data_IF_050318304301
#
_entry.id   IF_050318304301
#
_cell.length_a   1.000
_cell.length_b   1.000
_cell.length_c   1.000
_cell.angle_alpha   90.00
_cell.angle_beta   90.00
_cell.angle_gamma   90.00
#
_symmetry.space_group_name_H-M   'P 1'
#
loop_
_entity.id
_entity.type
_entity.pdbx_description
1 polymer ?
#
# COMPACT_ATOMS: atom_id res chain seq x y z
N UNK A 1 10.22 -30.01 -87.72
CA UNK A 1 11.07 -29.29 -88.46
C UNK A 1 12.01 -28.29 -87.93
N UNK A 2 12.84 -28.58 -87.76
CA UNK A 2 14.07 -27.21 -87.42
C UNK A 2 14.74 -27.45 -86.08
N UNK A 3 15.77 -28.12 -86.39
CA UNK A 3 17.10 -28.04 -85.65
C UNK A 3 17.94 -26.73 -85.49
N UNK A 4 19.28 -27.10 -84.25
CA UNK A 4 20.10 -25.97 -84.59
C UNK A 4 20.02 -25.22 -83.24
N UNK A 5 20.89 -24.68 -82.82
CA UNK A 5 22.36 -25.36 -82.58
C UNK A 5 22.82 -23.86 -81.46
N UNK A 6 23.66 -24.37 -80.21
CA UNK A 6 25.32 -24.03 -79.62
C UNK A 6 25.19 -22.94 -79.58
N UNK A 7 26.09 -21.95 -78.55
CA UNK A 7 27.32 -22.09 -77.31
C UNK A 7 26.84 -20.96 -76.77
N UNK A 8 27.49 -21.03 -75.13
CA UNK A 8 28.24 -21.49 -74.51
C UNK A 8 29.62 -20.57 -74.02
N UNK A 9 29.17 -20.80 -72.36
CA UNK A 9 30.88 -20.45 -71.82
C UNK A 9 30.68 -21.14 -70.39
N UNK A 10 31.90 -21.73 -70.36
CA UNK A 10 32.37 -22.46 -69.04
C UNK A 10 33.27 -21.41 -68.55
N UNK A 11 33.60 -21.15 -67.02
CA UNK A 11 34.59 -20.96 -66.08
C UNK A 11 34.39 -21.17 -65.09
N UNK A 12 35.01 -21.71 -63.71
CA UNK A 12 35.58 -21.69 -62.45
C UNK A 12 34.85 -22.97 -62.04
N UNK A 13 35.80 -24.03 -61.93
CA UNK A 13 34.99 -25.11 -61.01
C UNK A 13 35.23 -25.16 -59.59
N UNK A 14 33.96 -25.63 -59.18
CA UNK A 14 34.03 -26.11 -57.95
C UNK A 14 33.01 -27.36 -57.64
N UNK A 15 33.49 -28.50 -57.47
CA UNK A 15 32.50 -29.53 -57.05
C UNK A 15 31.96 -29.29 -55.57
N UNK A 16 31.13 -28.94 -55.43
CA UNK A 16 30.82 -28.93 -53.99
C UNK A 16 30.07 -30.15 -53.69
N UNK A 17 30.39 -31.08 -52.85
CA UNK A 17 30.29 -32.33 -52.35
C UNK A 17 28.66 -32.05 -51.85
N UNK A 18 27.65 -32.83 -52.27
CA UNK A 18 26.24 -32.99 -51.50
C UNK A 18 26.56 -33.13 -49.65
N UNK A 19 26.27 -31.74 -49.01
CA UNK A 19 26.41 -32.01 -47.51
C UNK A 19 25.56 -33.19 -46.82
N UNK A 20 26.41 -34.38 -46.98
CA UNK A 20 25.47 -35.74 -46.16
C UNK A 20 24.76 -34.87 -44.93
N UNK A 21 23.84 -34.84 -44.93
CA UNK A 21 22.47 -34.64 -43.86
C UNK A 21 22.80 -35.57 -43.20
N UNK A 22 23.89 -35.40 -41.76
CA UNK A 22 23.98 -36.29 -40.54
C UNK A 22 22.13 -36.95 -40.14
N UNK A 23 22.53 -37.89 -39.84
CA UNK A 23 20.82 -38.45 -39.00
C UNK A 23 20.34 -37.66 -38.14
N UNK A 24 19.18 -37.05 -38.33
CA UNK A 24 18.47 -36.48 -37.39
C UNK A 24 18.39 -37.45 -36.25
N UNK A 25 19.02 -37.33 -34.73
CA UNK A 25 18.80 -37.77 -33.76
C UNK A 25 17.48 -38.31 -33.06
N UNK A 26 17.24 -39.33 -33.40
CA UNK A 26 15.50 -40.05 -33.32
C UNK A 26 15.46 -39.80 -31.96
N UNK A 27 15.72 -39.49 -31.09
CA UNK A 27 15.18 -39.00 -29.38
C UNK A 27 14.52 -38.02 -29.21
N UNK A 28 13.44 -37.48 -29.78
CA UNK A 28 12.37 -35.94 -29.28
C UNK A 28 12.18 -37.23 -28.42
N UNK A 29 12.21 -37.05 -26.90
CA UNK A 29 11.37 -38.16 -26.25
C UNK A 29 10.06 -36.51 -25.76
N UNK A 30 8.75 -36.90 -26.48
CA UNK A 30 7.95 -36.15 -25.54
C UNK A 30 7.71 -35.98 -24.49
N UNK A 31 8.59 -35.08 -23.90
CA UNK A 31 8.28 -35.35 -22.40
C UNK A 31 6.43 -34.93 -22.05
N UNK A 32 6.01 -36.09 -21.91
CA UNK A 32 4.25 -35.24 -21.22
C UNK A 32 4.51 -34.23 -20.33
N UNK A 33 4.48 -33.04 -20.41
CA UNK A 33 4.06 -31.57 -19.78
C UNK A 33 2.98 -32.21 -18.44
N UNK A 34 4.22 -32.16 -17.50
CA UNK A 34 3.21 -32.31 -16.05
C UNK A 34 1.79 -31.50 -15.76
N UNK A 35 0.70 -31.85 -15.83
CA UNK A 35 -0.62 -31.18 -15.85
C UNK A 35 -0.63 -31.38 -14.58
N UNK A 36 -0.86 -30.29 -13.82
CA UNK A 36 -1.62 -30.59 -12.49
C UNK A 36 -3.11 -30.86 -12.46
N UNK A 37 -3.46 -31.50 -10.93
CA UNK A 37 -4.72 -31.91 -10.64
C UNK A 37 -5.77 -31.01 -11.23
N UNK A 38 -6.90 -31.77 -11.78
CA UNK A 38 -7.98 -30.95 -12.59
C UNK A 38 -8.54 -30.10 -11.17
N UNK A 39 -8.76 -30.36 -10.17
CA UNK A 39 -9.08 -29.53 -9.04
C UNK A 39 -8.05 -28.56 -8.03
N UNK A 40 -7.18 -28.56 -8.37
CA UNK A 40 -6.09 -27.33 -8.69
C UNK A 40 -5.73 -26.49 -9.12
N UNK A 41 -6.07 -26.71 -10.65
CA UNK A 41 -6.39 -25.60 -12.06
C UNK A 41 -7.40 -25.19 -11.33
N UNK A 42 -8.82 -25.62 -11.02
CA UNK A 42 -9.90 -24.78 -10.67
C UNK A 42 -9.87 -24.11 -9.96
N UNK A 43 -9.38 -24.32 -8.36
CA UNK A 43 -8.84 -23.71 -7.41
C UNK A 43 -8.06 -22.76 -7.51
N UNK A 44 -6.54 -22.85 -8.65
CA UNK A 44 -6.06 -21.84 -8.86
C UNK A 44 -6.66 -20.53 -9.29
N UNK A 45 -7.36 -20.80 -10.19
CA UNK A 45 -7.95 -19.48 -11.17
C UNK A 45 -9.49 -18.85 -9.96
N UNK A 46 -9.79 -19.89 -9.79
CA UNK A 46 -10.96 -19.27 -8.74
C UNK A 46 -9.91 -18.10 -7.53
N UNK A 47 -9.07 -18.72 -7.18
CA UNK A 47 -8.13 -17.89 -6.37
C UNK A 47 -7.48 -16.60 -6.65
N UNK A 48 -6.96 -16.75 -8.25
CA UNK A 48 -6.11 -15.67 -8.99
C UNK A 48 -7.22 -14.74 -9.58
N UNK A 49 -8.52 -15.10 -9.59
CA UNK A 49 -9.69 -14.14 -10.01
C UNK A 49 -9.94 -13.71 -8.47
N UNK A 50 -10.19 -14.00 -7.48
CA UNK A 50 -10.69 -13.24 -6.31
C UNK A 50 -9.05 -12.30 -5.90
N UNK A 51 -7.74 -12.87 -5.67
CA UNK A 51 -7.24 -12.10 -5.29
C UNK A 51 -6.40 -11.37 -6.42
N UNK A 52 -6.27 -11.87 -7.78
CA UNK A 52 -5.43 -10.65 -8.66
C UNK A 52 -6.40 -10.03 -9.54
N UNK A 53 -7.82 -10.46 -9.46
CA UNK A 53 -8.31 -9.84 -10.72
C UNK A 53 -8.51 -10.47 -11.83
N UNK A 54 -7.79 -11.51 -11.84
CA UNK A 54 -7.15 -12.28 -13.08
C UNK A 54 -7.86 -13.53 -13.64
N UNK A 55 -9.14 -13.12 -14.65
CA UNK A 55 -9.88 -14.06 -15.36
C UNK A 55 -8.85 -14.78 -16.70
N UNK A 56 -8.80 -16.00 -16.47
CA UNK A 56 -8.28 -16.74 -17.32
C UNK A 56 -9.38 -16.70 -18.81
N UNK A 57 -9.44 -16.47 -20.02
CA UNK A 57 -10.36 -16.87 -21.02
C UNK A 57 -10.68 -18.22 -21.31
N UNK A 58 -9.42 -19.01 -20.98
CA UNK A 58 -9.54 -20.32 -21.80
C UNK A 58 -9.43 -21.38 -20.75
N UNK A 59 -10.25 -22.24 -20.08
CA UNK A 59 -10.59 -22.66 -18.82
C UNK A 59 -9.95 -24.02 -19.48
N UNK A 60 -9.77 -24.88 -20.68
CA UNK A 60 -9.61 -26.25 -20.12
C UNK A 60 -8.06 -26.31 -19.60
N UNK A 61 -8.16 -27.50 -19.19
CA UNK A 61 -6.32 -28.01 -19.02
C UNK A 61 -5.68 -28.55 -20.18
N UNK A 62 -4.66 -27.89 -19.97
CA UNK A 62 -3.84 -27.82 -21.30
C UNK A 62 -2.84 -27.04 -20.77
N UNK A 63 -1.31 -27.74 -21.48
CA UNK A 63 -0.12 -27.28 -21.20
C UNK A 63 -0.02 -26.07 -21.57
N UNK A 64 -0.31 -25.37 -22.91
CA UNK A 64 -0.46 -24.17 -23.31
C UNK A 64 -0.94 -23.19 -22.34
N UNK A 65 -2.58 -23.49 -21.79
CA UNK A 65 -2.78 -22.49 -20.87
C UNK A 65 -2.62 -22.70 -19.48
N UNK A 66 -1.99 -23.96 -19.07
CA UNK A 66 -1.19 -23.86 -17.65
C UNK A 66 0.00 -22.86 -17.75
N UNK A 67 0.87 -23.15 -18.76
CA UNK A 67 1.99 -21.84 -18.77
C UNK A 67 1.84 -20.71 -19.10
N UNK A 68 0.67 -20.34 -19.92
CA UNK A 68 -0.17 -18.96 -20.39
C UNK A 68 -0.58 -18.78 -18.63
N UNK A 69 -1.36 -19.14 -18.00
CA UNK A 69 -1.93 -18.88 -16.68
C UNK A 69 -0.44 -18.27 -15.41
N UNK A 70 0.42 -19.77 -15.45
CA UNK A 70 1.51 -19.08 -14.18
C UNK A 70 2.40 -18.41 -14.91
N UNK A 71 2.12 -18.05 -15.99
CA UNK A 71 3.07 -16.79 -16.23
C UNK A 71 2.83 -15.34 -16.01
N UNK A 72 1.34 -15.32 -16.46
CA UNK A 72 0.46 -14.06 -15.75
C UNK A 72 0.05 -14.24 -14.40
N UNK A 73 0.28 -15.21 -13.58
CA UNK A 73 0.14 -15.00 -11.98
C UNK A 73 1.52 -14.60 -11.43
N UNK A 74 2.79 -14.83 -12.25
CA UNK A 74 4.21 -14.37 -11.63
C UNK A 74 4.23 -13.12 -12.09
N UNK A 75 3.65 -12.51 -13.36
CA UNK A 75 3.71 -11.84 -13.75
C UNK A 75 2.74 -10.36 -12.67
N UNK A 76 1.65 -10.89 -12.74
CA UNK A 76 0.84 -9.92 -11.32
C UNK A 76 1.51 -10.25 -9.70
N UNK A 77 1.97 -11.25 -9.25
CA UNK A 77 2.70 -11.35 -8.25
C UNK A 77 3.59 -10.33 -8.20
N UNK A 78 4.84 -10.63 -8.88
CA UNK A 78 5.81 -9.93 -9.17
C UNK A 78 5.47 -8.09 -9.14
N UNK A 79 4.58 -7.63 -10.02
CA UNK A 79 4.12 -6.28 -9.17
C UNK A 79 3.18 -5.91 -8.37
N UNK A 80 2.98 -6.65 -7.58
CA UNK A 80 2.00 -6.56 -6.13
C UNK A 80 3.50 -6.75 -4.87
N UNK A 81 4.65 -6.73 -4.86
CA UNK A 81 5.64 -7.29 -4.33
C UNK A 81 5.84 -5.65 -4.03
N UNK A 82 6.17 -4.94 -5.25
CA UNK A 82 6.36 -3.54 -4.85
C UNK A 82 5.55 -3.00 -3.78
N UNK A 83 4.31 -2.68 -4.50
CA UNK A 83 3.30 -1.87 -4.01
C UNK A 83 2.65 -2.16 -2.11
N UNK A 84 3.08 -3.65 -1.91
CA UNK A 84 3.09 -4.38 -0.63
C UNK A 84 3.97 -3.87 0.47
N UNK A 85 5.04 -3.81 -0.36
CA UNK A 85 6.50 -3.63 0.80
C UNK A 85 6.39 -2.50 1.04
N UNK A 86 5.89 -1.46 0.16
CA UNK A 86 5.48 0.21 0.22
C UNK A 86 4.26 0.36 1.31
N UNK A 87 3.45 -0.67 1.19
CA UNK A 87 2.33 0.10 2.61
C UNK A 87 2.80 -0.70 3.81
N UNK A 88 3.53 -1.87 3.83
CA UNK A 88 3.86 -2.42 4.67
C UNK A 88 5.24 -1.37 5.55
N UNK A 89 5.86 -0.43 4.98
CA UNK A 89 6.88 0.13 5.06
C UNK A 89 6.05 1.78 5.95
N UNK A 90 4.82 1.71 5.78
CA UNK A 90 4.24 2.97 6.23
C UNK A 90 3.27 2.42 7.28
N UNK A 91 2.63 0.94 7.15
CA UNK A 91 1.99 0.91 8.04
C UNK A 91 2.66 0.54 9.58
N UNK A 92 4.24 -0.59 9.43
CA UNK A 92 4.86 -0.86 10.80
C UNK A 92 5.17 0.80 11.60
N UNK A 93 5.66 1.84 10.95
CA UNK A 93 5.82 3.12 11.82
C UNK A 93 4.46 3.44 12.46
N UNK A 94 3.52 3.45 11.67
CA UNK A 94 2.15 4.27 11.82
C UNK A 94 1.41 3.46 13.18
N UNK A 95 1.45 1.90 13.36
CA UNK A 95 1.39 1.48 14.47
C UNK A 95 1.92 1.57 15.48
N UNK A 96 3.73 1.88 15.60
CA UNK A 96 4.47 2.58 16.97
C UNK A 96 4.12 4.18 17.21
N UNK A 97 3.69 4.54 16.13
CA UNK A 97 3.25 5.98 16.11
C UNK A 97 1.54 6.48 16.98
N UNK A 98 0.83 5.14 16.69
CA UNK A 98 -0.60 4.82 17.56
C UNK A 98 -0.17 4.53 18.93
N UNK A 99 0.57 3.49 19.20
CA UNK A 99 1.03 2.70 20.09
C UNK A 99 0.46 1.52 20.59
N UNK A 100 -0.28 0.59 18.67
CA UNK A 100 -1.30 -0.14 18.70
C UNK A 100 0.02 -1.34 18.42
N UNK A 101 -0.14 -2.46 18.91
CA UNK A 101 0.48 -3.89 18.76
C UNK A 101 -0.29 -4.46 17.32
N UNK A 102 0.09 -5.28 16.57
CA UNK A 102 -0.76 -5.73 15.23
C UNK A 102 -1.06 -6.98 15.64
N UNK A 103 -2.24 -7.92 16.03
CA UNK A 103 -2.47 -8.84 16.23
C UNK A 103 -2.79 -9.69 14.51
N UNK A 104 -3.27 -11.07 15.07
CA UNK A 104 -3.14 -11.57 13.79
C UNK A 104 -4.16 -11.54 12.47
N UNK A 105 -5.03 -10.88 12.92
CA UNK A 105 -5.83 -10.59 11.66
C UNK A 105 -5.74 -9.23 10.92
N UNK A 106 -4.56 -8.54 11.79
CA UNK A 106 -4.21 -7.24 11.39
C UNK A 106 -3.91 -6.84 9.53
N UNK A 107 -4.37 -5.87 9.49
CA UNK A 107 -3.78 -5.44 8.07
C UNK A 107 -2.34 -5.31 7.85
N UNK A 108 -1.31 -4.72 9.21
CA UNK A 108 -0.38 -5.46 8.88
C UNK A 108 0.36 -6.70 8.21
N UNK A 109 -0.21 -7.80 9.51
CA UNK A 109 0.05 -8.99 9.67
C UNK A 109 -0.39 -9.59 8.39
N UNK A 110 -1.57 -9.41 8.07
CA UNK A 110 -1.97 -9.49 6.62
C UNK A 110 -1.26 -8.70 5.11
N UNK A 111 -0.62 -8.09 5.08
CA UNK A 111 -0.06 -7.07 4.22
C UNK A 111 1.38 -8.10 4.44
N UNK A 112 1.96 -8.71 5.13
CA UNK A 112 3.35 -9.05 5.22
C UNK A 112 2.81 -10.97 5.18
N UNK A 113 2.16 -11.14 5.27
CA UNK A 113 1.28 -12.57 4.59
C UNK A 113 1.44 -12.44 2.99
N UNK A 114 0.41 -11.50 2.66
CA UNK A 114 0.12 -11.62 1.35
C UNK A 114 1.74 -11.55 0.64
N UNK A 115 2.45 -10.30 0.88
CA UNK A 115 3.85 -10.07 0.40
C UNK A 115 4.73 -11.33 0.33
N UNK A 116 4.40 -12.10 1.24
CA UNK A 116 5.38 -12.97 1.33
C UNK A 116 4.58 -14.11 0.07
N UNK A 117 3.37 -14.15 -0.01
CA UNK A 117 3.09 -15.46 -1.03
C UNK A 117 3.29 -14.82 -2.29
N UNK A 118 2.96 -13.51 -2.40
CA UNK A 118 3.24 -13.28 -3.69
C UNK A 118 4.76 -13.00 -4.26
N UNK A 119 5.85 -12.70 -3.42
CA UNK A 119 6.85 -13.18 -3.71
C UNK A 119 7.90 -14.49 -3.70
N UNK A 120 7.11 -15.51 -3.40
CA UNK A 120 7.27 -17.07 -3.27
C UNK A 120 6.50 -17.34 -4.98
N UNK A 121 5.34 -16.91 -5.40
CA UNK A 121 4.44 -17.23 -6.11
C UNK A 121 5.88 -16.58 -7.88
N UNK A 122 6.14 -15.01 -7.43
CA UNK A 122 6.80 -14.30 -8.85
C UNK A 122 8.24 -15.35 -8.74
N UNK A 123 8.90 -15.93 -7.54
CA UNK A 123 10.09 -16.66 -7.98
C UNK A 123 10.11 -18.14 -8.33
N UNK A 124 8.98 -18.41 -8.36
CA UNK A 124 8.51 -20.12 -8.50
C UNK A 124 8.40 -20.15 -10.12
N UNK A 125 9.75 -21.30 -10.16
CA UNK A 125 9.87 -21.43 -11.71
C UNK A 125 9.06 -22.70 -12.36
N UNK A 126 8.47 -23.44 -11.75
CA UNK A 126 8.11 -24.40 -12.13
C UNK A 126 6.18 -24.40 -12.54
N UNK A 127 5.96 -24.84 -13.79
CA UNK A 127 4.21 -24.11 -13.92
C UNK A 127 3.03 -24.72 -12.99
N UNK A 128 3.33 -25.80 -12.66
CA UNK A 128 2.25 -26.91 -12.05
C UNK A 128 2.40 -26.34 -10.39
N UNK A 129 3.89 -26.29 -10.10
CA UNK A 129 3.82 -25.54 -8.74
C UNK A 129 3.52 -24.09 -8.62
N UNK A 130 3.70 -23.04 -9.47
CA UNK A 130 2.23 -21.92 -9.27
C UNK A 130 0.99 -22.58 -9.16
N UNK A 131 0.73 -23.12 -9.88
CA UNK A 131 -1.09 -23.35 -10.17
C UNK A 131 -0.99 -24.31 -8.52
N UNK A 132 -0.61 -25.09 -7.99
CA UNK A 132 -0.47 -25.60 -6.83
C UNK A 132 -0.11 -25.00 -5.46
N UNK A 133 0.46 -23.96 -5.62
CA UNK A 133 0.50 -22.64 -4.74
C UNK A 133 -0.37 -21.47 -5.26
N UNK A 134 -0.98 -21.41 -5.67
CA UNK A 134 -2.46 -20.67 -6.05
C UNK A 134 -3.38 -21.17 -5.57
N UNK A 135 -3.35 -22.69 -5.88
CA UNK A 135 -4.69 -23.68 -5.12
C UNK A 135 -4.78 -23.41 -3.77
N UNK A 136 -3.67 -23.61 -3.25
CA UNK A 136 -3.28 -23.97 -1.61
C UNK A 136 -3.01 -22.55 -1.09
N UNK A 137 -3.55 -21.59 -1.24
CA UNK A 137 -3.47 -20.38 -0.81
C UNK A 137 -3.76 -20.32 0.39
N UNK A 138 -3.18 -19.90 1.44
CA UNK A 138 -3.64 -19.59 3.09
C UNK A 138 -3.03 -18.04 3.56
N UNK A 139 -4.26 -17.43 3.88
CA UNK A 139 -4.21 -16.04 4.16
C UNK A 139 -4.86 -15.66 5.79
N UNK A 140 -4.30 -15.29 6.66
CA UNK A 140 -4.99 -14.83 8.02
C UNK A 140 -6.49 -14.27 7.49
N UNK A 141 -6.88 -13.70 6.51
CA UNK A 141 -8.26 -13.03 6.23
C UNK A 141 -8.30 -14.20 4.75
N UNK A 142 -9.82 -13.90 4.24
CA UNK A 142 -10.35 -14.12 3.32
C UNK A 142 -10.07 -13.89 1.96
N UNK A 143 -9.80 -14.47 0.98
CA UNK A 143 -8.79 -14.37 -0.89
C UNK A 143 -9.03 -12.87 -0.80
N UNK A 144 -10.55 -12.32 -1.11
CA UNK A 144 -11.29 -11.36 -1.47
C UNK A 144 -10.45 -10.20 -0.90
N UNK A 145 -10.83 -10.53 0.62
CA UNK A 145 -10.13 -9.01 1.86
C UNK A 145 -8.52 -8.87 1.34
N UNK A 146 -7.91 -10.27 1.36
CA UNK A 146 -6.16 -9.70 0.82
C UNK A 146 -6.19 -9.39 -0.66
N UNK A 147 -7.33 -9.06 -1.53
CA UNK A 147 -6.86 -8.92 -3.00
C UNK A 147 -7.47 -7.45 -2.88
N UNK A 148 -8.47 -7.25 -1.75
CA UNK A 148 -8.84 -5.63 -1.95
C UNK A 148 -7.45 -4.78 -1.34
N UNK A 149 -6.22 -5.90 -0.12
CA UNK A 149 -5.85 -4.92 0.08
C UNK A 149 -4.54 -4.56 -0.48
N UNK A 150 -4.08 -5.60 -1.37
CA UNK A 150 -3.52 -5.74 -2.69
C UNK A 150 -3.97 -4.14 -3.33
N UNK A 151 -4.74 -4.42 -4.34
CA UNK A 151 -5.64 -3.36 -4.99
C UNK A 151 -5.32 -1.96 -4.73
N UNK A 152 -5.69 -1.74 -3.35
CA UNK A 152 -5.38 -0.54 -2.56
C UNK A 152 -4.05 0.11 -1.89
N UNK A 153 -2.56 -1.25 -1.87
CA UNK A 153 -1.97 -0.88 -1.28
C UNK A 153 -1.02 0.72 -1.45
N UNK A 154 -1.04 0.71 -3.27
CA UNK A 154 -0.62 1.78 -3.47
C UNK A 154 -1.13 3.09 -2.88
N UNK A 155 -2.54 3.20 -2.76
CA UNK A 155 -2.93 4.30 -2.59
C UNK A 155 -3.46 4.54 -1.14
N UNK A 156 -3.20 3.60 -0.17
CA UNK A 156 -2.90 3.28 0.99
C UNK A 156 -1.21 3.65 1.65
N UNK A 157 -0.50 3.51 0.87
CA UNK A 157 1.08 4.07 1.30
C UNK A 157 0.82 5.41 1.51
N UNK A 158 0.45 5.67 0.01
CA UNK A 158 0.26 7.64 -0.28
C UNK A 158 -0.64 7.76 0.69
N UNK A 159 -1.41 7.54 1.45
CA UNK A 159 -2.42 8.03 2.68
C UNK A 159 -1.71 7.74 3.75
N UNK A 160 -0.85 6.86 4.21
CA UNK A 160 -0.22 7.06 5.53
C UNK A 160 0.95 7.92 5.42
N UNK A 161 1.48 8.30 3.98
CA UNK A 161 2.51 8.65 4.13
C UNK A 161 2.53 10.57 4.60
N UNK A 162 1.20 10.43 3.86
CA UNK A 162 0.85 12.09 3.73
C UNK A 162 0.04 12.10 4.98
N UNK A 163 -0.04 11.58 6.06
CA UNK A 163 -1.17 11.69 6.81
C UNK A 163 -0.58 12.71 7.63
N UNK A 164 -0.70 13.90 8.83
CA UNK A 164 -0.42 14.73 9.33
C UNK A 164 -0.14 13.98 10.86
N UNK A 165 1.13 13.20 10.86
CA UNK A 165 1.47 12.73 12.12
C UNK A 165 2.17 13.59 12.56
N UNK A 166 3.20 14.81 13.27
CA UNK A 166 2.90 15.36 14.30
C UNK A 166 2.43 15.87 15.26
N UNK A 167 0.78 15.60 14.20
CA UNK A 167 -0.50 16.34 14.94
C UNK A 167 -0.69 14.72 16.22
N UNK A 168 -0.13 14.12 16.16
CA UNK A 168 -1.02 12.99 17.50
C UNK A 168 0.16 13.47 18.71
N UNK A 169 0.82 13.83 18.50
CA UNK A 169 1.66 14.44 19.83
C UNK A 169 0.66 15.28 20.45
N UNK A 170 0.17 16.34 20.12
CA UNK A 170 -1.22 16.92 20.70
C UNK A 170 -1.93 15.92 20.84
N UNK A 171 -2.58 15.63 20.18
CA UNK A 171 -3.88 14.26 20.69
C UNK A 171 -3.50 13.45 21.97
N UNK A 172 -2.39 13.02 21.85
CA UNK A 172 -1.90 12.50 23.30
C UNK A 172 -1.54 13.23 23.98
N UNK A 173 -1.33 14.62 24.51
CA UNK A 173 -1.41 15.20 25.54
C UNK A 173 -2.79 15.48 25.86
N UNK A 174 -3.88 15.58 24.91
CA UNK A 174 -5.13 15.95 25.14
C UNK A 174 -5.78 14.38 25.64
N UNK A 175 -5.48 13.42 25.29
CA UNK A 175 -5.95 12.32 25.79
C UNK A 175 -5.61 12.12 27.32
N UNK A 176 -4.77 12.56 27.47
CA UNK A 176 -4.20 12.54 29.07
C UNK A 176 -5.13 13.21 30.09
N UNK A 177 -5.84 14.44 29.72
CA UNK A 177 -7.01 14.98 30.19
C UNK A 177 -8.07 14.22 31.02
N UNK A 178 -8.59 14.73 32.10
CA UNK A 178 -9.95 14.55 32.12
C UNK A 178 -11.14 15.42 31.48
N UNK A 179 -12.25 15.07 31.58
CA UNK A 179 -13.49 15.31 30.52
C UNK A 179 -13.67 15.62 29.25
N UNK A 180 -14.48 15.78 28.80
CA UNK A 180 -15.13 15.75 27.29
C UNK A 180 -13.83 15.85 26.35
N UNK A 181 -13.01 16.62 26.06
CA UNK A 181 -11.71 16.79 25.60
C UNK A 181 -10.67 15.72 25.40
N UNK A 182 -10.40 15.03 26.27
CA UNK A 182 -9.98 13.94 26.48
C UNK A 182 -10.48 12.90 25.83
N UNK A 183 -12.11 12.59 26.38
CA UNK A 183 -12.86 11.60 25.91
C UNK A 183 -13.13 11.62 23.90
N UNK A 184 -13.25 13.13 23.80
CA UNK A 184 -12.94 12.46 22.10
C UNK A 184 -11.50 12.60 21.49
N UNK A 185 -10.31 13.10 22.92
CA UNK A 185 -9.08 12.77 22.04
C UNK A 185 -8.32 10.93 21.92
N UNK A 186 -9.28 10.28 22.76
CA UNK A 186 -9.31 8.90 23.17
C UNK A 186 -10.44 8.33 22.10
N UNK A 187 -11.19 9.08 21.72
CA UNK A 187 -11.74 8.36 20.42
C UNK A 187 -11.51 8.33 18.85
N UNK A 188 -10.39 9.53 18.97
CA UNK A 188 -10.04 9.80 17.84
C UNK A 188 -8.94 8.50 17.48
N UNK A 189 -8.09 8.85 19.05
CA UNK A 189 -6.73 7.65 18.96
C UNK A 189 -7.63 6.61 18.62
N UNK A 190 -8.64 5.78 19.07
CA UNK A 190 -8.86 4.73 18.55
C UNK A 190 -9.55 4.58 17.12
N UNK A 191 -10.13 5.36 16.85
CA UNK A 191 -10.49 5.16 15.55
C UNK A 191 -9.22 5.48 14.54
N UNK A 192 -7.96 5.95 14.80
CA UNK A 192 -6.92 5.94 13.75
C UNK A 192 -6.42 4.56 14.35
N UNK A 193 -6.66 3.35 15.18
CA UNK A 193 -6.02 2.68 15.62
C UNK A 193 -7.02 1.28 15.13
N UNK A 194 -7.93 1.50 14.94
CA UNK A 194 -8.89 0.61 13.86
C UNK A 194 -8.64 0.84 12.34
N UNK A 195 -8.47 2.18 12.07
CA UNK A 195 -8.22 2.44 10.37
C UNK A 195 -7.17 1.71 10.41
N UNK A 196 -6.36 1.63 10.80
CA UNK A 196 -4.76 0.80 10.26
C UNK A 196 -4.38 -0.65 10.37
N UNK A 197 -5.62 -1.09 11.69
CA UNK A 197 -5.56 -2.21 12.35
C UNK A 197 -6.81 -3.19 11.23
N UNK A 198 -7.55 -2.74 11.29
CA UNK A 198 -9.04 -3.55 10.46
C UNK A 198 -9.01 -3.78 8.71
N UNK A 199 -8.60 -4.87 8.39
CA UNK A 199 -8.66 -5.00 7.00
C UNK A 199 -10.32 -4.85 6.15
N UNK A 200 -10.40 -5.28 4.84
CA UNK A 200 -11.80 -5.13 4.20
C UNK A 200 -12.28 -3.73 4.66
N UNK A 201 -11.98 -2.71 5.34
CA UNK A 201 -12.20 -1.07 5.13
C UNK A 201 -11.28 -0.60 4.47
N UNK A 202 -11.95 0.78 3.45
CA UNK A 202 -10.92 1.49 3.54
C UNK A 202 -10.16 2.56 4.13
N UNK A 203 -8.79 1.97 4.35
CA UNK A 203 -7.77 3.18 4.98
C UNK A 203 -8.09 4.31 4.69
N UNK A 204 -7.58 4.85 3.59
CA UNK A 204 -7.76 5.95 2.86
C UNK A 204 -8.88 6.78 3.38
N UNK A 205 -10.15 6.40 3.49
CA UNK A 205 -10.90 6.97 3.57
C UNK A 205 -10.79 7.04 5.20
N UNK A 206 -10.80 5.98 6.17
CA UNK A 206 -10.91 6.45 7.85
C UNK A 206 -9.88 7.06 8.47
N UNK A 207 -8.68 7.14 7.74
CA UNK A 207 -7.46 8.06 7.71
C UNK A 207 -7.74 9.60 7.42
N UNK A 208 -8.31 9.32 6.59
CA UNK A 208 -8.86 11.04 5.98
C UNK A 208 -9.80 11.63 7.02
N UNK A 209 -10.82 10.95 7.17
CA UNK A 209 -11.76 11.15 8.41
C UNK A 209 -11.21 11.31 9.53
N UNK A 210 -10.32 10.45 10.29
CA UNK A 210 -9.84 11.16 11.22
C UNK A 210 -8.37 11.67 11.22
N UNK A 211 -8.40 12.28 10.21
CA UNK A 211 -7.45 13.21 9.82
C UNK A 211 -8.22 14.76 10.38
N UNK A 212 -9.84 14.60 9.74
CA UNK A 212 -10.53 15.79 9.76
C UNK A 212 -11.25 16.26 11.19
N UNK A 213 -11.03 15.35 12.08
CA UNK A 213 -11.45 15.39 13.32
C UNK A 213 -10.14 15.42 14.38
N UNK A 214 -9.21 15.22 13.76
CA UNK A 214 -7.76 15.17 14.40
C UNK A 214 -7.54 16.89 14.49
N UNK A 215 -7.90 17.35 13.09
CA UNK A 215 -7.58 19.18 12.57
C UNK A 215 -8.70 20.06 13.68
N UNK A 216 -10.02 19.33 13.43
CA UNK A 216 -10.92 19.93 14.20
C UNK A 216 -10.95 20.31 15.82
N UNK A 217 -10.43 18.87 16.63
CA UNK A 217 -9.98 18.65 17.41
C UNK A 217 -9.07 19.65 18.19
N UNK A 218 -8.15 19.77 17.03
CA UNK A 218 -6.51 20.83 18.07
C UNK A 218 -6.67 21.95 17.52
N UNK A 219 -8.04 22.37 16.72
CA UNK A 219 -8.45 23.51 16.75
C UNK A 219 -8.88 24.16 17.64
N UNK A 220 -10.00 23.36 18.02
CA UNK A 220 -10.78 23.27 19.32
C UNK A 220 -10.24 23.09 20.82
N UNK A 221 -9.00 22.59 20.81
CA UNK A 221 -8.48 22.66 21.96
C UNK A 221 -7.21 23.23 22.17
N UNK A 222 -7.21 25.17 21.12
CA UNK A 222 -7.10 26.28 21.75
C UNK A 222 -7.48 26.90 22.81
N UNK A 223 -6.91 27.58 23.85
CA UNK A 223 -7.30 28.04 24.97
C UNK A 223 -8.11 28.76 24.05
N UNK A 224 -9.29 29.19 24.15
CA UNK A 224 -9.91 30.00 23.87
C UNK A 224 -10.17 31.03 24.93
N UNK A 225 -10.48 32.14 24.94
CA UNK A 225 -10.01 33.12 25.81
C UNK A 225 -11.73 33.14 26.58
N UNK A 226 -11.17 32.87 28.11
CA UNK A 226 -13.14 32.70 28.80
C UNK A 226 -13.64 34.04 28.39
N UNK A 227 -15.00 33.60 27.88
CA UNK A 227 -16.28 34.60 27.27
C UNK A 227 -16.44 35.09 28.55
N UNK A 228 -16.00 36.45 28.64
CA UNK A 228 -16.90 37.43 29.72
C UNK A 228 -15.19 38.36 30.61
N UNK A 229 -13.70 37.87 29.82
CA UNK A 229 -13.05 38.59 30.42
C UNK A 229 -12.66 39.63 29.31
N UNK A 230 -12.58 40.88 30.09
CA UNK A 230 -12.29 42.03 29.35
C UNK A 230 -10.72 41.36 28.23
N UNK A 231 -10.62 41.07 27.02
CA UNK A 231 -9.34 41.06 25.89
C UNK A 231 -9.23 42.25 25.29
N UNK A 232 -7.82 42.79 25.92
CA UNK A 232 -7.08 43.77 24.61
C UNK A 232 -6.45 42.96 23.66
N UNK A 233 -6.32 43.36 22.64
CA UNK A 233 -5.08 43.29 21.71
C UNK A 233 -4.28 44.60 21.31
N UNK A 234 -3.18 44.73 21.68
CA UNK A 234 -2.39 45.47 21.20
C UNK A 234 -1.02 45.54 20.84
N UNK A 235 -1.09 46.19 19.45
CA UNK A 235 0.28 46.39 18.62
C UNK A 235 1.20 47.14 19.40
N UNK A 236 2.54 46.90 19.37
CA UNK A 236 3.59 48.06 19.77
C UNK A 236 4.50 47.80 18.69
N UNK A 237 4.37 49.25 18.34
CA UNK A 237 5.11 49.60 17.12
C UNK A 237 6.31 50.45 17.76
N UNK A 238 6.51 51.19 18.74
CA UNK A 238 7.30 51.87 19.42
C UNK A 238 7.70 51.76 21.09
N UNK A 239 9.10 51.97 21.71
CA UNK A 239 9.39 51.19 23.32
C UNK A 239 8.91 52.58 23.53
N UNK A 240 7.91 53.54 23.29
CA UNK A 240 6.91 54.80 23.91
C UNK A 240 5.73 54.05 24.55
N UNK A 241 5.24 53.12 23.32
CA UNK A 241 4.48 51.99 23.46
C UNK A 241 4.27 51.10 24.72
N UNK A 242 5.54 50.21 25.00
CA UNK A 242 5.46 49.12 25.95
C UNK A 242 5.30 49.79 27.23
N UNK A 243 5.49 51.48 27.62
CA UNK A 243 5.23 51.92 29.13
C UNK A 243 3.29 51.89 28.66
N UNK A 244 2.89 51.99 28.05
CA UNK A 244 1.06 52.08 27.94
C UNK A 244 0.98 50.91 28.00
N UNK A 245 1.54 50.01 27.47
CA UNK A 245 1.21 48.71 27.81
C UNK A 245 1.56 47.96 29.17
N UNK A 246 2.55 48.08 29.87
CA UNK A 246 2.59 47.94 30.79
C UNK A 246 1.68 48.67 32.39
N UNK A 247 1.40 50.01 31.80
CA UNK A 247 0.02 50.83 33.06
C UNK A 247 -0.84 49.84 32.39
N UNK A 248 -1.66 49.31 31.09
CA UNK A 248 -2.67 48.35 31.05
C UNK A 248 -2.29 47.41 31.60
N UNK A 249 -1.48 46.59 31.67
CA UNK A 249 -1.21 44.98 32.02
C UNK A 249 -1.66 45.00 33.89
N UNK A 250 -0.47 46.50 34.74
CA UNK A 250 -0.70 46.81 35.80
C UNK A 250 -2.29 47.08 36.53
N UNK A 251 -2.93 47.75 35.45
CA UNK A 251 -4.38 48.23 35.86
C UNK A 251 -5.14 46.88 36.27
N UNK A 252 -4.83 45.96 34.91
CA UNK A 252 -5.69 44.78 34.91
C UNK A 252 -5.72 43.88 35.88
N UNK A 253 -4.53 43.88 36.40
CA UNK A 253 -3.63 43.33 37.20
C UNK A 253 -4.36 43.39 38.28
N UNK A 254 -4.38 45.12 38.88
CA UNK A 254 -4.62 45.18 39.99
C UNK A 254 -6.49 45.31 40.49
N UNK A 255 -7.11 45.54 38.98
CA UNK A 255 -9.02 45.24 38.67
C UNK A 255 -9.55 43.85 38.96
N UNK A 256 -8.95 42.99 38.06
CA UNK A 256 -9.23 41.76 38.35
C UNK A 256 -8.46 40.51 39.94
N UNK A 257 -7.33 40.64 39.87
CA UNK A 257 -6.43 40.00 41.20
C UNK A 257 -6.42 38.79 40.34
N UNK A 258 -6.48 38.49 38.91
CA UNK A 258 -6.05 37.04 38.18
C UNK A 258 -4.65 37.12 37.45
N UNK A 259 -4.67 36.03 37.53
CA UNK A 259 -3.24 35.58 36.87
C UNK A 259 -3.06 36.19 34.86
N UNK A 260 -2.03 37.49 34.67
CA UNK A 260 -2.48 37.65 33.39
C UNK A 260 -1.56 36.73 32.37
N UNK A 261 -2.28 36.11 31.50
CA UNK A 261 -1.61 35.10 30.47
C UNK A 261 -0.88 36.22 29.41
N UNK A 262 0.34 36.54 29.16
CA UNK A 262 0.69 37.18 27.98
C UNK A 262 1.31 36.36 26.51
N UNK A 263 1.13 36.32 25.61
CA UNK A 263 1.54 35.70 24.10
C UNK A 263 2.12 37.47 23.25
N UNK A 264 3.39 37.00 23.23
CA UNK A 264 4.13 37.67 22.11
C UNK A 264 4.55 37.11 20.93
N UNK A 265 5.16 37.43 19.57
CA UNK A 265 5.58 37.39 18.60
C UNK A 265 6.07 38.73 17.57
N UNK A 266 7.09 38.81 17.17
CA UNK A 266 7.59 39.64 15.99
C UNK A 266 7.84 39.54 14.67
N UNK A 267 7.39 40.89 13.86
CA UNK A 267 7.21 40.72 13.15
C UNK A 267 7.80 41.20 11.94
#
# INVERSE_FOLDING_TARGET
>A
MGAAAQAGLVRGGQRDHPATLGPVAASIELRAEELPAQQAWDDARANASKLFGYTMPRTYLTGANVAEFAAQVRAKASEAVTELGHLIDQLQPAHSRLGSTPGADDRLTVAVALRGFVENLSTTTGNVAVIDAMAAVTLPVAIETAGQIRNDAARDARALRNFKWPLLQTLRAGADRAGEAGDSARAIQRSLQNAIAVPGRSLSDELASGEDRLVAWVVDDQPKPPAGEESGELTVSSPQELSSLQSQLAQALSKHGKTIHVRWWVE
#
